data_IF_212649096189
#
_entry.id   IF_212649096189
#
_cell.length_a   1.000
_cell.length_b   1.000
_cell.length_c   1.000
_cell.angle_alpha   90.00
_cell.angle_beta   90.00
_cell.angle_gamma   90.00
#
_symmetry.space_group_name_H-M   'P 1'
#
loop_
_entity.id
_entity.type
_entity.pdbx_description
1 polymer ?
#
# COMPACT_ATOMS: atom_id res chain seq x y z
N UNK A 1 -13.97 3.18 -11.37
CA UNK A 1 -12.95 4.70 -10.31
C UNK A 1 -11.53 3.98 -10.45
N UNK A 2 -10.39 5.29 -10.53
CA UNK A 2 -9.29 5.00 -10.16
C UNK A 2 -8.73 4.46 -8.82
N UNK A 3 -8.13 3.99 -8.42
CA UNK A 3 -7.96 3.24 -7.00
C UNK A 3 -7.06 4.52 -6.63
N UNK A 4 -7.35 4.92 -5.52
CA UNK A 4 -6.34 6.24 -4.84
C UNK A 4 -6.04 5.71 -3.52
N UNK A 5 -4.54 5.95 -2.54
CA UNK A 5 -4.49 6.20 -1.28
C UNK A 5 -5.63 6.46 -0.53
N UNK A 6 -6.36 6.31 0.60
CA UNK A 6 -6.96 6.79 1.18
C UNK A 6 -6.53 8.29 1.57
N UNK A 7 -7.35 9.10 2.52
CA UNK A 7 -7.19 10.21 3.14
C UNK A 7 -6.53 9.59 4.59
N UNK A 8 -5.20 10.26 5.32
CA UNK A 8 -5.19 9.67 6.63
C UNK A 8 -5.99 9.77 7.72
N UNK A 9 -7.00 10.78 7.68
CA UNK A 9 -8.38 10.98 8.13
C UNK A 9 -9.23 9.36 8.06
N UNK A 10 -9.36 8.89 6.99
CA UNK A 10 -10.10 7.54 7.44
C UNK A 10 -9.09 6.37 7.55
N UNK A 11 -8.00 6.13 7.51
CA UNK A 11 -7.19 5.56 7.64
C UNK A 11 -7.51 5.56 9.94
N UNK A 12 -7.13 6.89 10.12
CA UNK A 12 -7.56 6.45 11.78
C UNK A 12 -8.59 6.37 12.12
N UNK A 13 -9.67 6.78 11.62
CA UNK A 13 -10.90 6.17 12.11
C UNK A 13 -11.21 4.52 12.04
N UNK A 14 -10.69 4.25 11.09
CA UNK A 14 -10.60 2.63 10.57
C UNK A 14 -10.01 2.14 11.80
N UNK A 15 -8.67 2.36 12.30
CA UNK A 15 -7.99 2.54 13.06
C UNK A 15 -8.89 2.15 14.73
N UNK A 16 -9.33 2.96 15.23
CA UNK A 16 -9.90 3.67 16.12
C UNK A 16 -11.31 2.50 16.00
N UNK A 17 -11.73 2.12 14.64
CA UNK A 17 -13.02 1.28 14.87
C UNK A 17 -12.75 -0.05 15.23
N UNK A 18 -11.65 -0.66 15.00
CA UNK A 18 -10.95 -1.69 15.31
C UNK A 18 -10.74 -2.04 16.65
N UNK A 19 -9.81 -0.93 17.03
CA UNK A 19 -9.27 -1.01 18.10
C UNK A 19 -10.58 -0.51 19.66
N UNK A 20 -11.84 -0.09 19.36
CA UNK A 20 -12.82 -0.02 20.22
C UNK A 20 -13.40 -1.81 20.18
N UNK A 21 -13.65 -2.26 18.56
CA UNK A 21 -14.22 -3.65 18.98
C UNK A 21 -12.80 -5.01 19.65
N UNK A 22 -12.04 -4.18 20.04
CA UNK A 22 -11.03 -5.35 20.53
C UNK A 22 -9.93 -6.06 19.83
N UNK A 23 -9.77 -5.62 18.55
CA UNK A 23 -8.94 -6.08 17.28
C UNK A 23 -8.04 -5.76 17.55
N UNK A 24 -6.48 -6.17 17.60
CA UNK A 24 -5.33 -5.52 17.52
C UNK A 24 -5.26 -4.95 15.88
N UNK A 25 -4.50 -3.62 15.61
CA UNK A 25 -3.95 -3.35 14.71
C UNK A 25 -3.19 -2.82 14.59
N UNK A 26 -2.64 -2.75 13.03
CA UNK A 26 -1.45 -1.59 12.83
C UNK A 26 -1.10 -1.17 11.68
N UNK A 27 -1.30 0.06 11.51
CA UNK A 27 -0.34 0.81 10.20
C UNK A 27 0.98 0.27 10.05
N UNK A 28 0.89 -0.59 8.54
CA UNK A 28 2.25 -0.43 8.16
C UNK A 28 2.54 0.76 7.31
N UNK A 29 3.68 1.42 7.61
CA UNK A 29 4.37 2.16 6.97
C UNK A 29 4.95 2.17 5.68
N UNK A 30 4.62 2.85 4.43
CA UNK A 30 5.10 3.14 3.07
C UNK A 30 6.78 3.33 2.87
N UNK A 31 7.26 1.72 2.76
CA UNK A 31 9.23 2.11 2.50
C UNK A 31 9.40 1.58 0.80
N UNK A 32 9.94 2.46 -0.17
CA UNK A 32 10.39 1.98 -0.99
C UNK A 32 9.45 2.95 -2.19
N UNK A 33 8.58 3.59 -1.82
CA UNK A 33 8.08 3.93 -2.74
C UNK A 33 8.61 5.09 -3.91
N UNK A 34 9.61 5.27 -3.72
CA UNK A 34 10.72 6.64 -4.38
C UNK A 34 11.94 5.42 -4.93
N UNK A 35 12.06 4.29 -4.90
CA UNK A 35 12.68 3.20 -5.87
C UNK A 35 11.50 1.79 -6.18
N UNK A 36 10.33 2.35 -6.58
CA UNK A 36 9.39 1.36 -7.27
C UNK A 36 9.49 0.38 -6.05
N UNK A 37 9.88 -0.31 -5.02
CA UNK A 37 9.79 -1.18 -3.84
C UNK A 37 9.04 -0.93 -2.87
N UNK A 38 7.93 -0.28 -3.23
CA UNK A 38 6.64 -0.51 -2.23
C UNK A 38 5.63 -1.90 -2.61
N UNK A 39 4.34 -2.27 -1.67
CA UNK A 39 3.98 -3.54 -1.61
C UNK A 39 3.00 -3.01 -2.96
N UNK A 40 3.25 -4.13 -4.22
CA UNK A 40 2.13 -3.53 -5.36
C UNK A 40 3.09 -3.08 -6.76
N UNK A 41 4.30 -2.81 -6.43
CA UNK A 41 5.34 -1.56 -7.49
C UNK A 41 5.88 -2.51 -8.03
N UNK A 42 6.26 -4.02 -7.85
CA UNK A 42 7.42 -4.72 -8.19
C UNK A 42 6.60 -5.17 -9.76
N UNK A 43 6.57 -4.30 -10.58
CA UNK A 43 6.96 -4.83 -11.81
C UNK A 43 7.72 -5.81 -12.77
N UNK A 44 8.05 -6.62 -13.21
CA UNK A 44 8.86 -7.20 -14.13
C UNK A 44 8.78 -6.90 -16.06
N UNK A 45 9.86 -6.22 -15.92
CA UNK A 45 10.04 -5.77 -17.27
C UNK A 45 10.14 -7.14 -18.28
N UNK A 46 9.04 -8.14 -18.24
CA UNK A 46 8.60 -8.65 -19.31
C UNK A 46 9.95 -8.30 -20.76
N UNK A 47 9.47 -7.44 -20.95
CA UNK A 47 9.83 -6.67 -22.43
C UNK A 47 11.59 -6.82 -22.81
N UNK A 48 12.64 -6.87 -21.69
CA UNK A 48 13.81 -6.71 -21.43
C UNK A 48 14.88 -8.19 -22.81
N UNK A 49 13.78 -8.98 -23.29
CA UNK A 49 14.66 -10.45 -23.61
C UNK A 49 13.77 -10.85 -24.96
N UNK A 50 12.72 -9.90 -25.02
CA UNK A 50 12.00 -10.03 -26.73
C UNK A 50 12.88 -9.96 -28.36
N UNK A 51 13.71 -8.43 -27.54
CA UNK A 51 14.17 -7.65 -28.92
C UNK A 51 15.90 -7.73 -28.71
N UNK A 52 16.34 -9.25 -28.55
CA UNK A 52 17.62 -9.53 -28.85
C UNK A 52 17.81 -10.54 -29.92
#
# INVERSE_FOLDING_TARGET
>A
SKWTASHPKDERAFVEHLERAGVPVTIRATRGRDIDGACGQLAANLDSRVTS
#
